data_IF_089749242096
#
_entry.id   IF_089749242096
#
_cell.length_a   1.000
_cell.length_b   1.000
_cell.length_c   1.000
_cell.angle_alpha   90.00
_cell.angle_beta   90.00
_cell.angle_gamma   90.00
#
_symmetry.space_group_name_H-M   'P 1'
#
loop_
_entity.id
_entity.type
_entity.pdbx_description
1 polymer ?
#
# COMPACT_ATOMS: atom_id res chain seq x y z
N UNK A 1 -10.80 29.55 -35.24
CA UNK A 1 -9.80 28.92 -35.65
C UNK A 1 -8.29 29.85 -35.35
N UNK A 2 -8.19 29.20 -34.13
CA UNK A 2 -6.42 29.51 -34.00
C UNK A 2 -5.99 28.46 -32.79
N UNK A 3 -5.25 27.15 -33.24
CA UNK A 3 -4.69 26.32 -32.37
C UNK A 3 -3.28 26.92 -32.16
N UNK A 4 -3.03 26.96 -30.86
CA UNK A 4 -1.93 27.11 -30.46
C UNK A 4 -1.79 25.93 -29.52
N UNK A 5 -0.48 24.90 -30.02
CA UNK A 5 0.12 23.83 -29.44
C UNK A 5 1.31 24.52 -29.25
N UNK A 6 1.40 24.50 -27.71
CA UNK A 6 2.74 24.74 -26.91
C UNK A 6 3.64 23.30 -26.93
N UNK A 7 4.29 22.89 -27.97
CA UNK A 7 5.48 21.72 -27.28
C UNK A 7 6.37 22.05 -26.33
N UNK A 8 6.19 21.42 -25.16
CA UNK A 8 6.77 21.31 -23.61
C UNK A 8 7.90 20.11 -24.63
N UNK A 9 9.01 20.22 -24.84
CA UNK A 9 10.07 19.00 -24.89
C UNK A 9 10.77 18.96 -23.51
N UNK A 10 11.27 17.92 -23.07
CA UNK A 10 11.61 16.85 -22.12
C UNK A 10 13.22 16.90 -22.90
N UNK A 11 14.45 17.81 -21.91
CA UNK A 11 15.65 17.65 -21.98
C UNK A 11 15.82 15.98 -20.96
N UNK A 12 16.61 15.39 -21.52
CA UNK A 12 16.93 13.74 -20.57
C UNK A 12 18.40 14.52 -19.87
N UNK A 13 18.91 14.90 -20.16
CA UNK A 13 20.13 15.14 -19.50
C UNK A 13 20.98 15.73 -18.28
N UNK A 14 19.39 15.96 -16.93
CA UNK A 14 19.76 16.86 -16.10
C UNK A 14 19.74 15.65 -14.56
N UNK A 15 20.14 14.48 -15.78
CA UNK A 15 19.97 13.45 -14.28
C UNK A 15 21.63 13.48 -13.02
N UNK A 16 22.64 14.38 -13.54
CA UNK A 16 23.91 14.40 -12.71
C UNK A 16 23.59 15.73 -11.62
N UNK A 17 22.99 16.65 -11.43
CA UNK A 17 22.80 17.62 -10.84
C UNK A 17 22.05 17.41 -9.53
N UNK A 18 21.50 16.01 -9.51
CA UNK A 18 20.38 16.05 -8.27
C UNK A 18 21.33 14.69 -7.36
N UNK A 19 22.48 14.53 -7.47
CA UNK A 19 23.68 13.25 -6.82
C UNK A 19 23.98 13.97 -5.56
N UNK A 20 24.24 15.39 -5.69
CA UNK A 20 24.90 16.09 -4.64
C UNK A 20 24.50 16.06 -3.20
N UNK A 21 22.73 16.46 -3.09
CA UNK A 21 22.36 16.80 -2.11
C UNK A 21 21.83 15.49 -1.26
N UNK A 22 22.29 14.48 -0.97
CA UNK A 22 21.34 13.18 -0.65
C UNK A 22 21.69 12.93 0.70
N UNK A 23 22.58 14.04 0.95
CA UNK A 23 22.88 13.65 3.01
C UNK A 23 21.84 14.13 3.68
N UNK A 24 20.81 14.63 3.49
CA UNK A 24 19.75 15.87 4.44
C UNK A 24 18.44 15.73 4.54
N UNK A 25 18.24 14.86 3.78
CA UNK A 25 16.42 14.55 3.75
C UNK A 25 16.26 13.10 4.24
N UNK A 26 16.66 12.71 5.18
CA UNK A 26 16.38 11.28 6.21
C UNK A 26 15.22 11.72 7.53
N UNK A 27 14.53 12.91 7.30
CA UNK A 27 13.61 13.48 8.23
C UNK A 27 13.19 14.50 7.44
N UNK A 28 12.07 13.97 6.54
CA UNK A 28 10.98 15.35 6.21
C UNK A 28 9.83 14.78 6.96
N UNK A 29 10.22 15.38 8.47
CA UNK A 29 8.87 15.60 9.32
C UNK A 29 7.81 16.03 8.35
N UNK A 30 6.75 15.43 7.69
CA UNK A 30 5.59 15.63 7.26
C UNK A 30 4.91 16.02 8.79
N UNK A 31 5.23 17.30 8.87
CA UNK A 31 4.43 17.71 10.34
C UNK A 31 2.59 17.89 9.77
N UNK A 32 2.17 17.53 9.10
CA UNK A 32 0.88 17.22 8.88
C UNK A 32 0.45 15.56 9.81
N UNK A 33 1.16 14.99 10.86
CA UNK A 33 1.46 13.97 11.45
C UNK A 33 -0.15 13.90 12.49
N UNK A 34 -1.45 13.75 11.88
CA UNK A 34 -2.12 13.00 12.57
C UNK A 34 -1.94 12.76 13.74
N UNK A 35 -2.10 12.85 15.06
CA UNK A 35 -2.07 11.53 16.15
C UNK A 35 -2.42 10.33 16.08
N UNK A 36 -1.25 9.66 15.91
CA UNK A 36 -1.65 8.08 16.17
C UNK A 36 -2.68 7.68 16.75
N UNK A 37 -2.95 8.25 18.26
CA UNK A 37 -3.79 8.49 19.16
C UNK A 37 -5.30 8.74 18.68
N UNK A 38 -5.24 10.13 17.72
CA UNK A 38 -6.89 9.75 16.77
C UNK A 38 -6.76 9.17 16.16
N UNK A 39 -6.08 8.21 15.50
CA UNK A 39 -6.78 7.70 14.23
C UNK A 39 -7.34 6.26 14.85
N UNK A 40 -6.91 5.69 15.66
CA UNK A 40 -6.96 4.98 17.00
C UNK A 40 -8.43 4.52 17.13
N UNK A 41 -8.85 5.46 17.77
CA UNK A 41 -10.38 6.04 18.36
C UNK A 41 -11.55 6.39 17.50
N UNK A 42 -11.26 6.36 15.79
CA UNK A 42 -11.91 6.67 14.76
C UNK A 42 -12.66 5.37 14.59
N UNK A 43 -14.30 5.24 14.33
CA UNK A 43 -15.10 4.42 14.30
C UNK A 43 -14.66 3.87 12.87
N UNK A 44 -14.71 4.06 12.18
CA UNK A 44 -14.43 3.65 10.86
C UNK A 44 -12.96 2.05 10.81
N UNK A 45 -12.19 3.33 11.26
CA UNK A 45 -10.85 2.97 12.09
C UNK A 45 -11.14 1.42 12.57
N UNK A 46 -11.86 1.47 13.99
CA UNK A 46 -12.15 0.12 15.04
C UNK A 46 -12.56 -0.71 14.11
N UNK A 47 -13.89 -0.48 13.09
CA UNK A 47 -14.50 -1.68 12.17
C UNK A 47 -13.47 -2.36 11.02
N UNK A 48 -12.55 -1.40 10.86
CA UNK A 48 -11.22 -2.40 9.65
C UNK A 48 -10.73 -2.72 10.46
N UNK A 49 -10.57 -2.81 11.46
CA UNK A 49 -9.37 -3.48 12.96
C UNK A 49 -9.95 -4.74 13.12
N UNK A 50 -11.45 -4.80 13.53
CA UNK A 50 -12.47 -5.61 13.79
C UNK A 50 -12.10 -6.68 12.75
N UNK A 51 -12.15 -6.30 11.67
CA UNK A 51 -12.49 -7.10 10.41
C UNK A 51 -10.84 -7.81 10.23
N UNK A 52 -9.63 -7.05 10.08
CA UNK A 52 -8.60 -7.58 10.24
C UNK A 52 -8.07 -8.40 11.40
N UNK A 53 -8.79 -8.45 12.71
CA UNK A 53 -8.68 -9.60 14.13
C UNK A 53 -9.42 -10.67 13.79
N UNK A 54 -10.56 -10.42 12.68
CA UNK A 54 -11.51 -11.50 12.41
C UNK A 54 -10.98 -12.49 11.24
N UNK A 55 -9.57 -12.20 10.71
CA UNK A 55 -8.81 -12.95 10.07
C UNK A 55 -7.76 -13.81 10.29
N UNK A 56 -8.13 -13.71 12.01
CA UNK A 56 -6.79 -14.70 12.63
C UNK A 56 -5.26 -14.90 12.35
N UNK A 57 -4.87 -14.32 12.04
CA UNK A 57 -3.48 -13.64 11.43
C UNK A 57 -2.85 -13.93 12.54
N UNK A 58 -1.28 -14.16 12.01
CA UNK A 58 -0.29 -14.80 13.35
C UNK A 58 -0.27 -12.88 13.47
N UNK A 59 -0.32 -12.59 14.80
CA UNK A 59 -0.20 -11.18 15.63
C UNK A 59 1.31 -10.37 15.36
N UNK A 60 2.62 -11.23 15.13
CA UNK A 60 3.66 -11.21 14.82
C UNK A 60 3.93 -10.31 13.29
N UNK A 61 2.79 -10.66 12.37
CA UNK A 61 2.95 -9.85 11.35
C UNK A 61 2.74 -8.22 11.23
N UNK A 62 1.92 -7.82 12.34
CA UNK A 62 1.41 -6.26 12.71
C UNK A 62 2.25 -6.10 13.88
N UNK A 63 2.50 -4.36 13.25
CA UNK A 63 3.26 -3.31 14.14
C UNK A 63 2.07 -2.12 14.36
N UNK A 64 1.98 -2.10 15.51
CA UNK A 64 0.39 -0.42 15.20
C UNK A 64 1.35 0.67 15.44
N UNK A 65 2.86 0.81 15.07
CA UNK A 65 3.44 1.94 15.29
C UNK A 65 3.21 2.63 13.46
N UNK A 66 2.64 2.23 12.45
CA UNK A 66 2.23 2.49 11.35
C UNK A 66 0.60 2.36 10.85
N UNK A 67 0.04 1.98 11.47
CA UNK A 67 -1.63 2.10 11.46
C UNK A 67 -1.52 3.60 11.41
N UNK A 68 -2.85 3.56 10.41
CA UNK A 68 -3.37 4.47 9.55
C UNK A 68 -4.62 4.96 9.03
N UNK A 69 -5.11 5.53 9.27
CA UNK A 69 -7.00 5.76 9.21
C UNK A 69 -6.47 6.94 7.60
N UNK A 70 -7.46 6.73 6.54
CA UNK A 70 -7.47 7.85 5.88
C UNK A 70 -8.75 8.12 5.23
N UNK A 71 -9.92 8.00 6.72
CA UNK A 71 -11.15 8.01 5.93
C UNK A 71 -11.29 10.12 5.64
N UNK A 72 -12.05 10.75 5.56
CA UNK A 72 -12.64 11.72 5.74
C UNK A 72 -12.16 12.56 7.09
N UNK A 73 -12.77 12.06 7.88
CA UNK A 73 -12.47 12.56 9.23
C UNK A 73 -10.85 12.44 9.93
N UNK A 74 -10.37 11.41 9.76
CA UNK A 74 -8.90 11.35 10.27
C UNK A 74 -7.57 11.61 9.04
N UNK A 75 -8.03 12.18 7.94
CA UNK A 75 -6.87 12.31 6.69
C UNK A 75 -8.08 13.24 6.42
N UNK A 76 -8.46 14.47 6.24
CA UNK A 76 -9.28 15.85 5.55
C UNK A 76 -8.99 15.62 4.39
N UNK A 77 -10.02 16.46 3.57
CA UNK A 77 -9.92 16.64 2.16
C UNK A 77 -8.27 18.14 1.66
N UNK A 78 -8.83 18.91 3.19
CA UNK A 78 -7.59 20.34 3.24
C UNK A 78 -5.94 19.17 3.06
N UNK A 79 -5.81 18.13 3.53
CA UNK A 79 -4.51 17.61 3.73
C UNK A 79 -4.10 17.28 2.04
N UNK A 80 -2.74 16.94 2.11
CA UNK A 80 -2.43 16.67 0.44
C UNK A 80 -2.93 15.66 -0.11
N UNK A 81 -3.01 15.66 -1.15
CA UNK A 81 -3.28 14.35 -1.56
C UNK A 81 -2.40 13.39 -2.37
N UNK A 82 -1.47 13.91 -2.46
CA UNK A 82 -0.14 13.33 -2.93
C UNK A 82 0.76 13.92 -1.65
N UNK A 83 1.97 12.14 -1.38
CA UNK A 83 2.85 12.60 -0.20
C UNK A 83 4.10 12.29 -1.12
N UNK A 84 5.60 12.65 -0.66
CA UNK A 84 6.71 11.76 -0.98
C UNK A 84 7.39 10.74 -0.12
N UNK A 85 7.31 9.50 -0.48
CA UNK A 85 8.10 8.34 -0.30
C UNK A 85 9.12 7.87 -1.21
N UNK A 86 10.36 7.60 -0.25
CA UNK A 86 11.54 7.23 -1.38
C UNK A 86 11.78 8.25 -2.19
N UNK A 87 11.73 9.84 -2.41
CA UNK A 87 12.05 10.65 -3.61
C UNK A 87 10.84 10.84 -4.44
N UNK A 88 9.65 9.74 -4.48
CA UNK A 88 8.69 9.41 -5.28
C UNK A 88 7.40 9.75 -4.90
N UNK A 89 6.79 10.41 -5.63
CA UNK A 89 5.22 11.10 -5.67
C UNK A 89 4.18 9.58 -5.51
N UNK A 90 3.64 9.52 -4.71
CA UNK A 90 2.86 8.70 -3.84
C UNK A 90 0.94 9.39 -3.39
N UNK A 91 0.08 8.77 -4.42
CA UNK A 91 -1.28 9.15 -4.04
C UNK A 91 -1.60 8.62 -2.85
N UNK A 92 -1.90 9.36 -1.93
CA UNK A 92 -2.64 8.81 -0.63
C UNK A 92 -4.15 8.44 -0.84
N UNK A 93 -3.94 6.86 0.15
CA UNK A 93 -5.01 5.96 -0.14
C UNK A 93 -6.33 6.37 0.47
N UNK A 94 -7.09 7.76 0.26
CA UNK A 94 -8.16 8.21 0.94
C UNK A 94 -9.58 7.25 0.87
N UNK A 95 -10.06 7.05 2.01
CA UNK A 95 -10.90 6.22 2.16
C UNK A 95 -10.74 5.13 3.02
N UNK A 96 -9.34 4.88 2.67
CA UNK A 96 -8.53 3.47 3.25
C UNK A 96 -8.42 3.57 4.96
N UNK A 97 -7.65 1.94 5.41
CA UNK A 97 -7.26 2.00 6.82
C UNK A 97 -6.15 0.90 6.13
N UNK A 98 -4.90 1.76 6.73
CA UNK A 98 -3.38 1.31 6.37
C UNK A 98 -3.22 0.35 8.02
N UNK A 99 -3.10 -1.04 7.90
CA UNK A 99 -1.95 -1.33 9.16
C UNK A 99 -0.74 -1.93 9.09
N UNK A 100 0.16 -1.34 9.83
CA UNK A 100 1.64 -1.23 10.12
C UNK A 100 2.12 -3.14 9.84
N UNK A 101 2.67 -3.24 9.00
CA UNK A 101 3.31 -4.63 8.90
C UNK A 101 4.70 -4.48 9.63
N UNK A 102 4.78 -5.83 10.29
CA UNK A 102 6.30 -6.11 10.99
C UNK A 102 7.88 -6.15 9.88
N UNK A 103 8.38 -5.78 10.19
CA UNK A 103 9.50 -5.65 8.72
C UNK A 103 11.17 -6.20 9.67
N UNK A 104 11.58 -7.27 9.04
CA UNK A 104 13.10 -7.48 9.63
C UNK A 104 13.64 -5.96 9.27
N UNK A 105 14.44 -5.61 10.06
CA UNK A 105 15.48 -4.71 10.05
C UNK A 105 16.91 -4.70 9.23
N UNK A 106 16.88 -5.82 9.43
CA UNK A 106 18.29 -6.07 8.37
C UNK A 106 18.02 -6.39 6.98
N UNK A 107 17.03 -7.01 6.78
CA UNK A 107 16.88 -6.84 5.25
C UNK A 107 16.32 -5.77 5.06
N UNK A 108 15.33 -4.44 5.72
CA UNK A 108 15.04 -3.31 5.44
C UNK A 108 16.24 -2.66 4.70
N UNK A 109 17.54 -2.59 5.74
CA UNK A 109 18.67 -1.70 5.46
C UNK A 109 19.60 -2.13 4.35
N UNK A 110 19.50 -3.61 4.08
CA UNK A 110 20.20 -4.39 3.40
C UNK A 110 19.48 -3.82 1.67
N UNK A 111 18.42 -3.88 1.89
CA UNK A 111 17.50 -3.34 0.39
C UNK A 111 17.25 -1.80 0.45
N UNK A 112 17.43 -1.50 1.30
CA UNK A 112 17.26 0.33 1.24
C UNK A 112 15.81 0.23 0.81
N UNK A 113 14.86 -0.25 1.29
CA UNK A 113 13.72 -0.22 1.71
C UNK A 113 13.14 0.88 1.85
N UNK A 114 13.17 1.80 2.93
CA UNK A 114 12.47 2.78 3.02
C UNK A 114 12.91 4.07 1.86
N UNK A 115 14.17 4.00 1.29
CA UNK A 115 15.06 5.17 0.84
C UNK A 115 15.18 4.93 -0.81
N UNK A 116 14.60 3.92 -1.41
CA UNK A 116 14.85 3.35 -2.91
C UNK A 116 13.37 2.92 -3.62
N UNK A 117 13.01 2.31 -2.59
CA UNK A 117 11.62 1.19 -2.88
C UNK A 117 10.05 2.07 -3.62
N UNK A 118 9.81 2.35 -4.50
CA UNK A 118 8.43 2.11 -5.12
C UNK A 118 6.95 2.26 -3.85
N UNK A 119 5.96 2.63 -3.48
CA UNK A 119 4.96 2.59 -3.22
C UNK A 119 4.42 2.12 -3.96
N UNK A 120 3.74 0.74 -4.12
CA UNK A 120 2.70 0.11 -5.31
C UNK A 120 1.66 -0.49 -4.46
N UNK A 121 0.78 -0.62 -4.95
CA UNK A 121 -0.57 -1.64 -4.38
C UNK A 121 -0.72 -2.88 -5.26
N UNK A 122 -0.75 -4.40 -4.74
CA UNK A 122 -1.38 -5.32 -5.04
C UNK A 122 -2.78 -5.47 -4.79
N UNK A 123 -3.93 -5.65 -5.38
CA UNK A 123 -5.07 -6.57 -5.19
C UNK A 123 -4.59 -8.25 -4.74
N UNK A 124 -5.38 -8.45 -3.81
CA UNK A 124 -5.29 -10.09 -3.63
C UNK A 124 -6.41 -10.39 -3.21
N UNK A 125 -6.92 -11.92 -2.48
CA UNK A 125 -7.47 -12.27 -1.43
C UNK A 125 -7.18 -12.34 -0.14
N UNK A 126 -7.99 -12.09 1.08
CA UNK A 126 -7.70 -12.69 2.59
C UNK A 126 -6.28 -13.60 2.13
N UNK A 127 -6.88 -14.84 2.29
CA UNK A 127 -6.24 -16.62 1.95
C UNK A 127 -4.55 -16.26 1.61
N UNK A 128 -4.30 -15.33 0.29
CA UNK A 128 -2.81 -15.05 -0.41
C UNK A 128 -2.58 -14.02 0.00
N UNK A 129 -3.00 -13.13 0.77
CA UNK A 129 -2.56 -11.92 1.68
C UNK A 129 -1.72 -12.57 2.50
N UNK A 130 -2.07 -13.26 3.67
CA UNK A 130 -1.73 -14.28 4.74
C UNK A 130 -0.56 -15.22 4.49
N UNK A 131 -1.21 -15.92 2.99
CA UNK A 131 0.62 -16.75 3.05
C UNK A 131 1.93 -15.77 2.09
N UNK A 132 1.26 -14.59 1.45
CA UNK A 132 2.59 -13.49 1.52
C UNK A 132 2.88 -12.96 2.55
N UNK A 133 2.55 -12.72 3.67
CA UNK A 133 3.06 -12.10 5.07
C UNK A 133 3.96 -13.37 5.35
N UNK A 134 3.55 -14.32 5.28
CA UNK A 134 4.48 -15.35 5.78
C UNK A 134 5.45 -15.70 5.25
N UNK A 135 6.00 -16.00 4.44
CA UNK A 135 6.59 -16.01 3.04
C UNK A 135 7.62 -14.58 2.52
N UNK A 136 6.60 -13.47 3.00
CA UNK A 136 7.32 -12.26 2.49
C UNK A 136 8.01 -12.08 1.14
N UNK A 137 6.70 -12.91 -0.12
CA UNK A 137 7.00 -13.05 -0.99
C UNK A 137 5.91 -12.90 -1.76
N UNK A 138 5.42 -12.69 -2.94
CA UNK A 138 4.11 -12.48 -3.67
C UNK A 138 4.26 -13.88 -4.41
N UNK A 139 2.94 -14.42 -4.28
CA UNK A 139 2.78 -15.32 -5.19
C UNK A 139 2.10 -15.44 -6.28
N UNK A 140 2.60 -16.49 -7.16
CA UNK A 140 1.93 -16.64 -8.62
C UNK A 140 1.56 -17.91 -8.89
N UNK A 141 0.70 -18.16 -10.21
CA UNK A 141 -0.48 -18.88 -10.22
C UNK A 141 0.55 -20.74 -9.98
N UNK A 142 0.18 -21.69 -9.46
CA UNK A 142 0.70 -22.80 -9.29
C UNK A 142 0.82 -22.58 -7.71
N UNK A 143 1.18 -21.96 -7.11
CA UNK A 143 1.64 -21.79 -5.68
C UNK A 143 0.89 -22.52 -4.62
N UNK A 144 0.96 -23.15 -3.82
CA UNK A 144 0.20 -23.63 -2.38
C UNK A 144 0.27 -22.41 -1.41
N UNK A 145 -0.76 -21.83 -1.28
CA UNK A 145 -1.30 -21.19 0.24
C UNK A 145 -0.81 -21.96 1.19
N UNK A 146 -1.18 -21.02 2.42
CA UNK A 146 -0.82 -21.92 3.49
C UNK A 146 -2.64 -22.49 3.66
N UNK A 147 -3.25 -22.05 3.76
CA UNK A 147 -4.51 -22.95 3.62
C UNK A 147 -4.68 -24.37 2.86
N UNK A 148 -3.57 -24.33 1.71
CA UNK A 148 -3.45 -25.62 1.04
C UNK A 148 -4.06 -25.34 -0.52
N UNK A 149 -4.80 -24.23 -0.49
CA UNK A 149 -4.97 -23.63 -1.62
C UNK A 149 -4.11 -23.82 -2.97
N UNK A 150 -4.61 -24.45 -4.02
CA UNK A 150 -4.10 -23.74 -5.48
C UNK A 150 -4.08 -22.46 -5.68
N UNK A 151 -3.15 -21.81 -5.75
CA UNK A 151 -3.54 -20.28 -6.59
C UNK A 151 -3.76 -20.79 -8.15
N UNK A 152 -4.98 -20.23 -8.57
CA UNK A 152 -5.15 -20.12 -10.04
C UNK A 152 -4.54 -18.91 -10.62
N UNK A 153 -4.73 -19.13 -12.01
CA UNK A 153 -5.23 -18.05 -12.91
C UNK A 153 -6.32 -17.45 -12.80
N UNK A 154 -6.47 -15.89 -12.76
CA UNK A 154 -7.41 -15.05 -12.11
C UNK A 154 -8.70 -15.15 -13.56
N UNK A 155 -9.85 -15.02 -14.20
CA UNK A 155 -10.56 -14.40 -15.20
C UNK A 155 -9.92 -12.65 -15.45
N UNK A 156 -9.33 -12.37 -16.69
CA UNK A 156 -8.48 -11.01 -17.09
C UNK A 156 -7.01 -10.91 -17.26
N UNK A 157 -6.49 -12.29 -16.91
CA UNK A 157 -5.21 -12.69 -16.19
C UNK A 157 -5.17 -12.94 -17.98
N UNK A 158 -3.70 -12.31 -18.42
CA UNK A 158 -2.95 -12.96 -20.02
C UNK A 158 -2.25 -14.62 -20.02
N UNK A 159 -3.39 -15.23 -20.74
CA UNK A 159 -2.84 -16.75 -20.77
C UNK A 159 -1.27 -17.02 -20.36
N UNK A 160 -0.48 -17.84 -20.46
CA UNK A 160 0.55 -17.86 -20.32
C UNK A 160 1.74 -16.81 -19.44
N UNK A 161 0.94 -16.35 -19.02
CA UNK A 161 2.08 -15.23 -18.41
C UNK A 161 2.24 -15.92 -16.67
N UNK A 162 3.29 -15.78 -16.30
CA UNK A 162 3.78 -15.71 -14.70
C UNK A 162 4.22 -14.78 -14.22
N UNK A 163 3.22 -13.24 -13.96
CA UNK A 163 3.83 -11.84 -13.62
C UNK A 163 3.21 -11.25 -12.39
N UNK A 164 3.76 -10.84 -11.77
CA UNK A 164 3.08 -10.17 -10.58
C UNK A 164 2.40 -8.68 -11.28
N UNK A 165 1.25 -8.17 -11.36
CA UNK A 165 1.04 -6.89 -10.89
C UNK A 165 1.19 -6.17 -10.03
N UNK A 166 1.42 -5.43 -9.99
CA UNK A 166 1.31 -4.20 -9.20
C UNK A 166 0.82 -2.94 -9.68
N UNK A 167 0.54 -1.99 -8.93
CA UNK A 167 -0.32 -0.65 -9.99
C UNK A 167 0.28 0.52 -8.58
N UNK A 168 0.77 2.11 -9.18
CA UNK A 168 0.57 3.15 -8.58
C UNK A 168 -0.34 3.49 -7.42
N UNK A 169 -1.91 3.01 -8.35
CA UNK A 169 -3.45 3.72 -8.27
C UNK A 169 -3.58 2.54 -6.79
N UNK A 170 -3.93 2.70 -5.83
CA UNK A 170 -4.89 2.16 -4.87
C UNK A 170 -6.36 1.38 -5.58
N UNK A 171 -6.36 2.39 -6.08
CA UNK A 171 -7.91 2.21 -6.73
C UNK A 171 -8.20 1.47 -7.89
N UNK A 172 -7.22 1.38 -8.73
CA UNK A 172 -6.84 0.28 -9.39
C UNK A 172 -7.02 -1.14 -8.88
N UNK A 173 -5.84 -1.31 -8.17
CA UNK A 173 -5.69 -2.39 -7.25
C UNK A 173 -7.00 -2.90 -6.51
N UNK A 174 -7.85 -1.87 -6.17
CA UNK A 174 -9.13 -2.61 -5.50
C UNK A 174 -10.45 -2.88 -6.46
N UNK A 175 -10.14 -3.32 -7.74
CA UNK A 175 -11.33 -3.71 -9.04
C UNK A 175 -11.47 -4.81 -8.13
N UNK A 176 -12.39 -5.15 -8.17
CA UNK A 176 -12.99 -6.50 -8.00
C UNK A 176 -12.68 -7.61 -8.54
N UNK A 177 -11.90 -7.40 -9.89
CA UNK A 177 -11.14 -8.66 -10.18
C UNK A 177 -9.97 -9.04 -9.99
N UNK A 178 -9.66 -8.10 -9.09
CA UNK A 178 -8.00 -7.81 -8.29
C UNK A 178 -7.88 -8.33 -6.90
N UNK A 179 -9.38 -7.66 -6.05
CA UNK A 179 -9.21 -7.68 -4.73
C UNK A 179 -10.71 -7.95 -4.49
N UNK A 180 -11.10 -9.29 -4.45
CA UNK A 180 -12.47 -9.76 -4.33
C UNK A 180 -13.15 -9.55 -2.82
N UNK A 181 -14.48 -8.85 -2.82
CA UNK A 181 -14.83 -8.13 -2.04
C UNK A 181 -15.46 -9.18 -0.93
N UNK A 182 -14.69 -8.84 0.14
CA UNK A 182 -15.44 -10.02 1.97
C UNK A 182 -16.87 -8.79 2.36
N UNK A 183 -17.68 -9.41 2.77
CA UNK A 183 -18.69 -8.75 3.14
C UNK A 183 -18.19 -9.07 4.79
N UNK A 184 -18.44 -8.06 5.78
CA UNK A 184 -17.77 -8.13 7.29
C UNK A 184 -19.01 -7.91 8.12
N UNK A 185 -19.51 -8.09 9.08
CA UNK A 185 -20.89 -7.81 9.53
C UNK A 185 -19.68 -7.91 11.64
N UNK A 186 -19.76 -6.10 11.74
CA UNK A 186 -19.27 -6.05 13.41
C UNK A 186 -19.76 -6.74 14.18
N UNK A 187 -19.08 -7.64 15.16
CA UNK A 187 -19.71 -8.08 16.29
C UNK A 187 -20.03 -7.02 17.98
N UNK A 188 -19.80 -5.65 17.13
CA UNK A 188 -20.17 -4.15 17.94
C UNK A 188 -21.60 -3.97 17.58
N UNK A 189 -21.90 -3.84 16.72
CA UNK A 189 -23.23 -3.46 15.90
C UNK A 189 -24.52 -4.63 16.54
N UNK A 190 -24.35 -5.06 17.68
CA UNK A 190 -25.16 -6.06 18.32
C UNK A 190 -26.08 -5.14 19.10
#
# INVERSE_FOLDING_TARGET
>A
MNNNKSKISFNLDDRDALVSNRKEYAEVNDSSQLSQSESIECPWFKLCLEYVRSLDWQKCFFTRKHDRCYCNHCYSPSLPSVILAAGHRYVVPRGYAGFGLTVDPALANYHKLWSEWLVTYHGTSQYAAESILANRQFLIPGDRLLNGTLLGIRPGHIPGKKHIYTSPSIRYSSLEVYSVLNNFTSSSGK
#
